data_IF_755820549864
#
_entry.id   IF_755820549864
#
_cell.length_a   1.000
_cell.length_b   1.000
_cell.length_c   1.000
_cell.angle_alpha   90.00
_cell.angle_beta   90.00
_cell.angle_gamma   90.00
#
_symmetry.space_group_name_H-M   'P 1'
#
loop_
_entity.id
_entity.type
_entity.pdbx_description
1 polymer ?
#
# COMPACT_ATOMS: atom_id res chain seq x y z
N UNK A 1 12.16 5.10 15.55
CA UNK A 1 11.38 4.19 16.43
C UNK A 1 11.28 2.80 16.12
N UNK A 2 11.03 2.24 15.04
CA UNK A 2 11.08 0.98 14.33
C UNK A 2 12.50 0.23 14.51
N UNK A 3 13.55 1.00 14.26
CA UNK A 3 14.96 0.77 15.08
C UNK A 3 15.58 0.32 15.87
N UNK A 4 15.06 1.41 17.13
CA UNK A 4 15.02 1.46 18.42
C UNK A 4 14.25 -0.03 19.05
N UNK A 5 13.44 -0.25 18.45
CA UNK A 5 12.90 -1.47 18.96
C UNK A 5 13.29 -2.86 18.12
N UNK A 6 14.21 -3.11 17.57
CA UNK A 6 14.79 -3.98 16.50
C UNK A 6 13.97 -4.52 15.23
N UNK A 7 13.13 -3.84 15.05
CA UNK A 7 12.41 -3.93 13.86
C UNK A 7 12.42 -4.25 12.75
N UNK A 8 13.78 -3.12 12.39
CA UNK A 8 14.55 -3.23 11.06
C UNK A 8 14.71 -4.45 10.36
N UNK A 9 14.72 -4.44 9.02
CA UNK A 9 15.20 -5.72 8.15
C UNK A 9 14.21 -6.60 8.93
N UNK A 10 12.62 -6.30 7.94
CA UNK A 10 11.58 -7.29 8.57
C UNK A 10 10.84 -6.70 7.03
N UNK A 11 9.97 -7.49 7.01
CA UNK A 11 8.38 -7.23 6.20
C UNK A 11 7.64 -6.67 7.24
N UNK A 12 7.34 -6.63 8.26
CA UNK A 12 6.63 -6.01 9.23
C UNK A 12 7.13 -4.43 9.11
N UNK A 13 8.24 -3.94 9.41
CA UNK A 13 8.76 -2.72 9.00
C UNK A 13 8.34 -1.94 7.85
N UNK A 14 8.74 -2.49 6.13
CA UNK A 14 8.26 -2.11 5.18
C UNK A 14 6.53 -2.06 5.38
N UNK A 15 5.32 -2.78 5.61
CA UNK A 15 4.03 -2.51 5.75
C UNK A 15 3.48 -1.38 7.08
N UNK A 16 3.98 -1.70 8.29
CA UNK A 16 3.53 -0.90 8.81
C UNK A 16 2.86 0.21 9.17
N UNK A 17 3.99 1.85 8.71
CA UNK A 17 3.52 2.94 8.95
C UNK A 17 2.30 3.03 7.79
N UNK A 18 2.35 1.81 6.67
CA UNK A 18 1.54 2.39 5.38
C UNK A 18 -0.07 1.48 5.62
N UNK A 19 -0.56 0.61 7.16
CA UNK A 19 -1.61 0.11 7.10
C UNK A 19 -2.29 1.47 7.28
N UNK A 20 -2.48 2.42 7.87
CA UNK A 20 -3.35 3.55 7.89
C UNK A 20 -3.21 4.73 6.75
N UNK A 21 -3.78 4.89 5.76
CA UNK A 21 -3.88 5.72 5.02
C UNK A 21 -5.07 6.96 5.25
N UNK A 22 -4.84 7.92 5.06
CA UNK A 22 -5.80 8.78 5.53
C UNK A 22 -6.75 9.41 3.79
N UNK A 23 -5.54 8.82 2.94
CA UNK A 23 -6.22 9.22 1.26
C UNK A 23 -7.82 8.34 1.47
N UNK A 24 -7.28 7.09 1.79
CA UNK A 24 -8.53 5.76 1.99
C UNK A 24 -9.44 6.56 2.84
N UNK A 25 -9.15 6.49 3.84
CA UNK A 25 -10.19 6.79 4.91
C UNK A 25 -11.04 8.23 3.79
N UNK A 26 -10.58 9.02 3.91
CA UNK A 26 -11.55 9.94 2.44
C UNK A 26 -11.95 9.81 1.87
N UNK A 27 -11.69 8.77 1.15
CA UNK A 27 -12.34 8.06 -0.21
C UNK A 27 -13.21 7.44 0.53
N UNK A 28 -13.30 6.58 1.15
CA UNK A 28 -14.04 5.42 1.85
C UNK A 28 -15.65 6.25 2.27
N UNK A 29 -15.07 6.97 3.02
CA UNK A 29 -15.84 8.21 3.88
C UNK A 29 -16.80 9.18 2.52
N UNK A 30 -16.30 9.26 1.72
CA UNK A 30 -17.50 9.92 0.43
C UNK A 30 -18.27 9.34 -0.21
N UNK A 31 -17.97 8.06 -0.44
CA UNK A 31 -18.73 6.88 -1.09
C UNK A 31 -19.92 6.19 -0.07
N UNK A 32 -19.27 6.04 1.42
CA UNK A 32 -20.34 6.22 2.44
C UNK A 32 -21.61 7.01 2.37
N UNK A 33 -21.15 8.31 2.65
CA UNK A 33 -22.19 9.39 2.06
C UNK A 33 -23.04 9.38 1.15
N UNK A 34 -22.84 8.34 0.61
CA UNK A 34 -23.58 8.13 -0.68
C UNK A 34 -25.01 7.73 -0.52
N UNK A 35 -24.91 6.74 0.64
CA UNK A 35 -26.31 5.28 0.91
C UNK A 35 -27.35 6.39 1.59
N UNK A 36 -28.27 6.09 1.56
CA UNK A 36 -29.14 6.55 1.98
C UNK A 36 -29.76 6.31 3.33
N UNK A 37 -29.83 7.03 4.04
CA UNK A 37 -30.09 6.79 5.69
C UNK A 37 -31.29 5.57 5.76
N UNK A 38 -32.38 5.92 5.02
CA UNK A 38 -33.59 5.00 5.27
C UNK A 38 -33.11 3.52 4.64
N UNK A 39 -31.99 3.12 3.95
CA UNK A 39 -31.41 1.98 3.73
C UNK A 39 -30.58 1.46 5.04
N UNK A 40 -30.01 2.05 5.64
CA UNK A 40 -29.27 1.69 7.03
C UNK A 40 -30.44 1.90 8.17
N UNK A 41 -31.48 2.04 8.26
CA UNK A 41 -32.59 2.33 9.01
C UNK A 41 -33.49 1.15 8.96
N UNK A 42 -33.62 0.81 7.34
CA UNK A 42 -34.43 -0.07 7.33
C UNK A 42 -33.68 -1.94 7.52
N UNK A 43 -32.03 -1.89 7.32
CA UNK A 43 -31.49 -2.66 7.68
C UNK A 43 -31.32 -3.13 9.08
N UNK A 44 -31.51 -1.95 10.14
CA UNK A 44 -31.59 -1.73 11.50
C UNK A 44 -32.87 -2.42 12.16
N UNK A 45 -34.01 -2.07 11.33
CA UNK A 45 -35.29 -2.89 11.49
C UNK A 45 -35.30 -4.47 10.95
N UNK A 46 -34.98 -4.74 10.32
CA UNK A 46 -34.38 -6.33 9.65
C UNK A 46 -33.53 -6.89 10.70
N UNK A 47 -32.87 -6.50 12.06
CA UNK A 47 -32.14 -6.94 13.04
C UNK A 47 -30.81 -7.33 12.76
N UNK A 48 -30.43 -6.08 11.91
CA UNK A 48 -28.59 -6.04 11.54
C UNK A 48 -28.15 -5.49 11.87
N UNK A 49 -27.11 -6.42 12.69
CA UNK A 49 -26.05 -5.44 13.89
C UNK A 49 -25.12 -4.65 12.88
N UNK A 50 -24.42 -3.63 13.53
CA UNK A 50 -24.03 -2.40 13.05
C UNK A 50 -22.91 -3.00 12.28
N UNK A 51 -21.87 -3.86 12.76
CA UNK A 51 -20.79 -4.34 12.02
C UNK A 51 -21.54 -5.35 10.90
N UNK A 52 -22.84 -6.30 11.05
CA UNK A 52 -23.50 -6.57 9.48
C UNK A 52 -23.87 -5.42 8.30
N UNK A 53 -24.10 -4.68 8.82
CA UNK A 53 -24.46 -3.37 7.87
C UNK A 53 -23.46 -2.82 7.52
N UNK A 54 -21.93 -2.23 8.17
CA UNK A 54 -21.20 -1.85 7.43
C UNK A 54 -20.78 -3.05 6.30
N UNK A 55 -20.32 -4.18 6.37
CA UNK A 55 -19.80 -5.16 5.99
C UNK A 55 -20.91 -5.95 4.51
N UNK A 56 -22.43 -5.74 4.90
CA UNK A 56 -23.27 -6.28 3.85
C UNK A 56 -23.96 -5.56 3.33
N UNK A 57 -23.90 -4.15 3.28
CA UNK A 57 -25.06 -2.93 3.21
C UNK A 57 -23.42 -1.80 2.70
N UNK A 58 -22.77 -1.19 3.37
CA UNK A 58 -21.91 -0.36 3.13
C UNK A 58 -20.92 -0.53 2.42
N UNK A 59 -20.36 -1.56 2.93
CA UNK A 59 -18.79 -1.96 2.08
C UNK A 59 -19.47 -2.25 0.75
N UNK A 60 -20.12 -3.27 0.26
CA UNK A 60 -20.09 -3.08 -1.23
C UNK A 60 -20.47 -2.06 -2.20
N UNK A 61 -21.35 -0.65 -1.40
CA UNK A 61 -21.10 0.43 -2.65
C UNK A 61 -19.82 0.85 -2.54
N UNK A 62 -18.81 0.98 -1.52
CA UNK A 62 -17.58 1.34 -1.55
C UNK A 62 -16.31 0.34 -2.53
N UNK A 63 -16.94 -0.54 -3.08
CA UNK A 63 -15.72 -1.44 -3.78
C UNK A 63 -15.28 -0.66 -4.94
N UNK A 64 -16.10 -0.14 -5.75
CA UNK A 64 -15.44 1.00 -7.00
C UNK A 64 -14.34 1.71 -6.14
N UNK A 65 -14.57 2.15 -5.03
CA UNK A 65 -13.80 2.74 -4.59
C UNK A 65 -11.96 2.11 -3.61
N UNK A 66 -12.49 1.14 -3.08
CA UNK A 66 -11.67 0.33 -3.00
C UNK A 66 -10.70 -0.09 -3.72
N UNK A 67 -11.14 -0.78 -5.16
CA UNK A 67 -10.53 -1.29 -6.41
C UNK A 67 -9.75 0.31 -6.42
N UNK A 68 -9.96 0.99 -6.67
CA UNK A 68 -9.60 2.27 -7.46
C UNK A 68 -8.19 3.00 -6.26
N UNK A 69 -8.12 2.46 -4.88
CA UNK A 69 -7.61 3.07 -3.89
C UNK A 69 -6.48 1.57 -4.38
N UNK A 70 -6.81 0.77 -3.76
CA UNK A 70 -5.87 -0.63 -4.16
C UNK A 70 -5.28 -0.62 -5.87
N UNK A 71 -5.28 0.31 -6.55
CA UNK A 71 -4.08 0.48 -7.49
C UNK A 71 -3.83 1.41 -6.86
N UNK A 72 -4.01 2.71 -6.68
CA UNK A 72 -3.35 3.65 -6.63
C UNK A 72 -1.62 3.00 -5.50
N UNK A 73 -2.69 2.43 -4.72
CA UNK A 73 -1.95 2.10 -3.61
C UNK A 73 -0.56 0.95 -3.58
N UNK A 74 -0.90 0.17 -4.79
CA UNK A 74 0.39 -0.73 -5.24
C UNK A 74 1.64 -0.27 -5.99
N UNK A 75 0.68 1.12 -6.62
CA UNK A 75 1.82 1.36 -7.62
C UNK A 75 2.48 2.61 -6.82
N UNK A 76 1.98 2.99 -5.84
CA UNK A 76 2.93 3.77 -4.56
C UNK A 76 3.95 3.13 -4.20
N UNK A 77 3.40 2.13 -3.24
CA UNK A 77 3.95 1.18 -2.56
C UNK A 77 5.18 0.37 -3.24
N UNK A 78 4.70 -0.15 -4.71
CA UNK A 78 6.06 -1.00 -5.38
C UNK A 78 6.91 0.38 -6.19
N UNK A 79 6.77 1.62 -6.25
CA UNK A 79 7.36 2.21 -6.52
C UNK A 79 8.50 3.07 -5.97
N UNK A 80 7.65 2.76 -3.98
CA UNK A 80 8.42 3.53 -3.20
C UNK A 80 9.70 3.14 -3.03
N UNK A 81 11.09 3.66 -3.22
CA UNK A 81 12.25 3.64 -2.88
C UNK A 81 12.68 3.97 -0.98
N UNK A 82 12.35 5.76 -1.28
CA UNK A 82 12.95 6.62 0.01
C UNK A 82 12.75 5.86 1.80
N UNK A 83 11.27 4.97 1.83
CA UNK A 83 11.21 3.99 2.82
C UNK A 83 11.95 2.98 3.09
N UNK A 84 11.51 2.00 2.30
CA UNK A 84 12.68 0.58 2.01
C UNK A 84 14.34 0.99 2.04
N UNK A 85 14.29 1.71 1.84
CA UNK A 85 15.91 2.43 1.70
C UNK A 85 16.41 2.56 3.44
N UNK A 86 15.46 3.17 3.94
CA UNK A 86 15.94 3.12 5.77
C UNK A 86 15.68 1.86 5.98
N UNK A 87 14.77 1.39 6.33
CA UNK A 87 14.27 -0.16 7.01
C UNK A 87 15.48 -1.20 6.78
N UNK A 88 15.53 -1.32 5.31
CA UNK A 88 16.10 -2.62 4.82
C UNK A 88 17.54 -2.13 4.87
N UNK A 89 18.47 -2.47 5.78
CA UNK A 89 19.96 -2.59 5.57
C UNK A 89 20.86 -3.72 5.49
N UNK A 90 21.42 -4.34 4.52
CA UNK A 90 22.26 -5.40 4.19
C UNK A 90 21.13 -6.55 3.78
N UNK A 91 20.62 -6.62 4.41
CA UNK A 91 19.13 -8.07 3.68
C UNK A 91 18.96 -7.70 2.17
N UNK A 92 19.59 -8.61 1.12
CA UNK A 92 19.09 -8.42 0.17
C UNK A 92 17.40 -9.29 -0.37
N UNK A 93 17.55 -10.32 0.71
CA UNK A 93 15.97 -10.88 0.22
C UNK A 93 14.66 -9.66 0.47
N UNK A 94 15.46 -8.84 1.18
CA UNK A 94 14.12 -8.03 1.82
C UNK A 94 14.30 -7.00 0.86
N UNK A 95 14.79 -6.78 -0.12
CA UNK A 95 14.77 -5.17 -1.19
C UNK A 95 13.59 -5.64 -1.65
N UNK A 96 13.03 -4.46 -2.15
CA UNK A 96 11.93 -3.75 -3.21
C UNK A 96 13.02 -3.98 -4.27
N UNK A 97 12.05 -3.67 -5.30
CA UNK A 97 12.59 -3.93 -6.70
C UNK A 97 13.34 -2.40 -7.14
N UNK A 98 13.00 -1.11 -6.27
CA UNK A 98 13.45 0.47 -6.66
C UNK A 98 15.37 0.40 -5.56
N UNK A 99 15.12 -0.37 -4.52
CA UNK A 99 16.18 -0.67 -3.85
C UNK A 99 16.63 -1.90 -4.12
N UNK A 100 16.45 -2.60 -5.04
CA UNK A 100 17.79 -3.71 -5.76
C UNK A 100 18.28 -2.75 -6.75
N UNK A 101 17.34 -2.05 -7.92
CA UNK A 101 17.88 -1.08 -8.64
C UNK A 101 19.13 -0.47 -8.44
N UNK A 102 19.61 0.20 -7.19
CA UNK A 102 20.60 0.87 -7.02
C UNK A 102 21.59 -0.29 -7.00
N UNK A 103 21.46 -1.44 -6.82
CA UNK A 103 22.96 -1.82 -6.73
C UNK A 103 23.36 -1.92 -8.25
N UNK A 104 23.20 -1.77 -9.20
CA UNK A 104 23.72 -1.26 -10.50
C UNK A 104 24.28 -0.27 -10.97
N UNK A 105 24.27 0.85 -9.30
CA UNK A 105 24.84 2.21 -9.45
C UNK A 105 26.10 1.99 -8.37
N UNK A 106 27.49 2.21 -8.60
CA UNK A 106 29.03 2.20 -8.53
C UNK A 106 29.11 3.82 -8.20
N UNK A 107 29.14 3.70 -6.96
CA UNK A 107 30.46 5.50 -6.47
C UNK A 107 31.78 4.83 -7.26
N UNK A 108 32.25 4.24 -7.41
CA UNK A 108 33.98 4.15 -7.55
C UNK A 108 33.74 3.53 -9.11
N UNK A 109 33.20 3.06 -9.85
CA UNK A 109 33.65 1.98 -11.44
C UNK A 109 32.88 2.35 -12.32
N UNK A 110 31.80 3.17 -12.26
CA UNK A 110 31.07 3.66 -13.36
C UNK A 110 30.02 2.41 -13.11
N UNK A 111 28.66 3.18 -13.27
CA UNK A 111 27.15 2.94 -13.51
C UNK A 111 27.14 1.70 -14.34
N UNK A 112 26.72 0.18 -14.20
CA UNK A 112 26.08 -0.66 -15.08
C UNK A 112 24.73 -0.30 -15.47
N UNK A 113 24.84 0.36 -16.54
CA UNK A 113 23.64 1.22 -17.40
C UNK A 113 22.92 -0.15 -18.21
N UNK A 114 23.37 -1.47 -18.64
CA UNK A 114 22.55 -2.12 -19.39
C UNK A 114 21.74 -3.73 -18.37
N UNK A 115 22.75 -4.01 -16.89
CA UNK A 115 21.47 -3.99 -16.43
C UNK A 115 20.58 -3.58 -15.11
N UNK A 116 21.13 -2.63 -15.37
CA UNK A 116 20.23 -1.08 -14.90
C UNK A 116 18.75 -0.93 -15.62
N UNK A 117 19.46 -0.87 -16.85
CA UNK A 117 18.10 -0.81 -17.82
C UNK A 117 16.81 -1.61 -17.65
N UNK A 118 17.97 -2.77 -17.52
CA UNK A 118 17.00 -4.31 -18.00
C UNK A 118 16.15 -4.59 -16.75
N UNK A 119 16.65 -4.14 -15.67
CA UNK A 119 15.98 -4.26 -14.47
C UNK A 119 14.87 -3.13 -14.41
N UNK A 120 15.30 -1.78 -14.88
CA UNK A 120 13.71 -0.65 -14.31
C UNK A 120 12.69 -1.05 -15.44
N UNK A 121 13.34 -1.96 -16.85
CA UNK A 121 11.89 -2.22 -17.59
C UNK A 121 11.31 -3.17 -16.98
N UNK A 122 11.67 -4.20 -16.63
CA UNK A 122 11.10 -5.51 -15.73
C UNK A 122 10.63 -4.63 -14.86
N UNK A 123 10.54 -3.89 -14.08
CA UNK A 123 9.82 -3.20 -13.01
C UNK A 123 8.83 -2.41 -13.20
N UNK A 124 9.20 -2.03 -14.23
CA UNK A 124 7.59 -1.21 -15.30
C UNK A 124 7.17 -1.96 -15.63
N UNK A 125 7.70 -3.08 -16.21
CA UNK A 125 6.84 -3.66 -17.17
C UNK A 125 5.31 -4.65 -16.68
N UNK A 126 3.84 -4.03 -16.78
CA UNK A 126 2.89 -5.03 -16.00
C UNK A 126 3.08 -5.99 -16.00
#
# INVERSE_FOLDING_TARGET
>A
MLAKIGLTNTYAALVIPWTISVFGIFLMRQFFMTVPDDLINAARMDGMSEFSIIWKVMLPTAIPALLAFGIFSVVAHWNDYYWPRVVITGDRDLMTPPLGLRMFKSDLDGNEYGPMMAAASVIVAP
#
